data_IF_910228127920
#
_entry.id   IF_910228127920
#
_cell.length_a   1.000
_cell.length_b   1.000
_cell.length_c   1.000
_cell.angle_alpha   90.00
_cell.angle_beta   90.00
_cell.angle_gamma   90.00
#
_symmetry.space_group_name_H-M   'P 1'
#
loop_
_entity.id
_entity.type
_entity.pdbx_description
1 polymer ?
#
# COMPACT_ATOMS: atom_id res chain seq x y z
N UNK A 1 2.15 -9.95 16.96
CA UNK A 1 1.36 -8.82 16.44
C UNK A 1 2.27 -7.57 16.24
N UNK A 2 2.43 -6.96 17.39
CA UNK A 2 3.13 -5.25 17.10
C UNK A 2 4.46 -5.38 16.03
N UNK A 3 5.20 -6.54 16.20
CA UNK A 3 5.91 -6.55 15.08
C UNK A 3 5.53 -6.23 13.78
N UNK A 4 4.51 -7.44 13.23
CA UNK A 4 4.11 -7.40 12.16
C UNK A 4 3.34 -6.23 11.53
N UNK A 5 2.70 -5.65 12.60
CA UNK A 5 2.14 -4.27 12.48
C UNK A 5 2.97 -3.02 12.22
N UNK A 6 4.10 -3.02 13.08
CA UNK A 6 5.28 -2.16 12.76
C UNK A 6 5.80 -2.20 11.54
N UNK A 7 6.43 -3.52 11.11
CA UNK A 7 6.90 -3.91 9.68
C UNK A 7 6.07 -3.43 8.87
N UNK A 8 4.44 -4.00 8.96
CA UNK A 8 3.77 -3.33 7.39
C UNK A 8 3.67 -2.01 8.05
N UNK A 9 3.39 -1.54 8.55
CA UNK A 9 3.48 0.19 9.04
C UNK A 9 4.56 1.12 8.07
N UNK A 10 5.67 0.32 8.04
CA UNK A 10 6.92 0.93 7.42
C UNK A 10 6.86 0.56 6.13
N UNK A 11 6.15 -0.80 5.31
CA UNK A 11 6.12 -1.31 4.07
C UNK A 11 5.63 0.34 3.47
N UNK A 12 4.00 0.09 4.35
CA UNK A 12 3.31 0.90 3.30
C UNK A 12 3.87 2.99 3.66
N UNK A 13 5.19 2.89 4.44
CA UNK A 13 5.83 4.33 4.41
C UNK A 13 6.96 4.37 3.03
N UNK A 14 7.16 2.92 2.90
CA UNK A 14 8.13 2.77 1.89
C UNK A 14 7.49 3.05 0.56
N UNK A 15 5.99 2.38 0.10
CA UNK A 15 5.36 3.08 -0.99
C UNK A 15 4.94 3.78 -0.81
N UNK A 16 4.35 4.72 0.20
CA UNK A 16 4.23 6.31 0.26
C UNK A 16 5.12 7.08 -0.45
N UNK A 17 6.56 7.42 0.35
CA UNK A 17 7.53 7.56 -0.06
C UNK A 17 7.95 7.73 -1.75
N UNK A 18 7.94 6.66 -2.20
CA UNK A 18 7.84 6.37 -3.69
C UNK A 18 6.96 7.22 -4.26
N UNK A 19 5.85 6.63 -4.24
CA UNK A 19 4.48 7.83 -4.80
C UNK A 19 4.91 9.56 -4.71
N UNK A 20 5.27 9.64 -3.67
CA UNK A 20 5.37 11.19 -3.25
C UNK A 20 6.62 12.10 -3.89
N UNK A 21 7.51 10.58 -4.67
CA UNK A 21 8.75 11.61 -5.38
C UNK A 21 8.86 10.73 -6.76
N UNK A 22 8.08 9.55 -7.58
CA UNK A 22 7.85 9.39 -8.40
C UNK A 22 8.05 10.25 -9.82
N UNK A 23 6.77 10.93 -9.23
CA UNK A 23 7.10 12.38 -11.25
C UNK A 23 8.31 12.90 -11.11
N UNK A 24 9.11 13.19 -10.15
CA UNK A 24 10.81 13.48 -10.08
C UNK A 24 12.06 12.64 -10.20
N UNK A 25 11.59 11.48 -10.66
CA UNK A 25 12.36 10.65 -10.58
C UNK A 25 12.26 10.10 -11.75
N UNK A 26 14.03 9.76 -12.67
CA UNK A 26 14.05 9.65 -13.90
C UNK A 26 14.92 8.27 -14.06
N UNK A 27 14.89 7.90 -14.93
CA UNK A 27 16.09 6.68 -15.43
C UNK A 27 16.53 5.89 -14.56
N UNK A 28 17.31 5.53 -14.28
CA UNK A 28 17.23 4.29 -13.16
C UNK A 28 17.27 4.38 -11.72
N UNK A 29 17.28 5.40 -11.47
CA UNK A 29 16.96 5.94 -10.19
C UNK A 29 15.27 5.84 -10.12
N UNK A 30 14.23 6.04 -10.96
CA UNK A 30 13.39 5.94 -11.08
C UNK A 30 12.96 4.36 -10.80
N UNK A 31 13.45 3.50 -11.67
CA UNK A 31 13.05 2.20 -11.45
C UNK A 31 13.26 1.51 -10.46
N UNK A 32 14.79 2.06 -10.03
CA UNK A 32 14.99 1.58 -8.37
C UNK A 32 14.13 1.61 -7.12
N UNK A 33 13.80 2.97 -7.48
CA UNK A 33 12.76 3.03 -6.49
C UNK A 33 11.06 2.48 -6.99
N UNK A 34 11.17 2.73 -8.29
CA UNK A 34 9.69 1.62 -8.07
C UNK A 34 10.18 -0.17 -7.82
N UNK A 35 11.12 -0.67 -7.96
CA UNK A 35 11.30 -2.12 -7.38
C UNK A 35 10.96 -2.12 -6.35
N UNK A 36 12.13 -0.90 -5.69
CA UNK A 36 11.99 -1.32 -4.19
C UNK A 36 10.53 -0.99 -3.58
N UNK A 37 9.70 0.01 -4.20
CA UNK A 37 8.34 -0.10 -3.67
C UNK A 37 7.16 -1.08 -3.69
N UNK A 38 7.31 -1.65 -5.17
CA UNK A 38 6.41 -3.33 -5.60
C UNK A 38 6.77 -4.29 -4.46
N UNK A 39 8.49 -4.27 -3.74
CA UNK A 39 8.81 -5.40 -3.00
C UNK A 39 8.21 -5.20 -1.67
N UNK A 40 8.50 -3.85 -1.12
CA UNK A 40 7.48 -3.27 0.14
C UNK A 40 6.31 -3.80 -0.16
N UNK A 41 4.88 -3.40 -1.05
CA UNK A 41 4.19 -4.06 -1.88
C UNK A 41 3.62 -5.43 -1.86
N UNK A 42 4.48 -6.18 -2.12
CA UNK A 42 4.06 -7.04 -2.25
C UNK A 42 4.02 -7.85 -0.70
N UNK A 43 5.06 -7.30 -0.04
CA UNK A 43 5.85 -8.05 1.53
C UNK A 43 4.57 -8.05 2.67
N UNK A 44 3.65 -6.59 1.82
CA UNK A 44 2.35 -6.31 3.15
C UNK A 44 1.70 -7.31 2.91
N UNK A 45 1.09 -8.06 2.60
CA UNK A 45 0.21 -9.36 2.26
C UNK A 45 0.76 -10.43 2.92
N UNK A 46 2.46 -10.34 3.44
CA UNK A 46 2.80 -11.16 4.33
C UNK A 46 2.44 -11.22 5.69
N UNK A 47 2.19 -9.25 5.96
CA UNK A 47 1.98 -9.02 7.42
C UNK A 47 0.88 -9.20 7.25
N UNK A 48 0.21 -9.05 6.80
CA UNK A 48 -1.50 -9.46 6.93
C UNK A 48 -1.88 -10.88 6.86
N UNK A 49 -0.86 -11.11 6.17
CA UNK A 49 -1.24 -13.23 6.64
C UNK A 49 -1.17 -13.48 8.04
N UNK A 50 0.05 -12.76 8.47
CA UNK A 50 0.58 -13.02 10.10
C UNK A 50 -0.33 -12.34 10.91
N UNK A 51 -1.12 -11.66 10.97
CA UNK A 51 -1.63 -10.75 11.66
C UNK A 51 -3.42 -11.77 11.11
N UNK A 52 -3.54 -11.88 10.50
CA UNK A 52 -5.23 -12.76 9.72
C UNK A 52 -5.36 -13.83 10.59
N UNK A 53 -4.34 -14.44 10.85
CA UNK A 53 -3.88 -15.84 11.28
C UNK A 53 -4.18 -15.77 13.14
N UNK A 54 -3.89 -14.75 13.53
CA UNK A 54 -3.68 -14.76 14.99
C UNK A 54 -4.48 -13.99 15.94
N UNK A 55 -5.59 -12.78 14.64
CA UNK A 55 -6.85 -12.45 15.21
C UNK A 55 -7.95 -12.71 15.48
N UNK A 56 -9.04 -12.43 16.09
CA UNK A 56 -10.41 -13.26 15.65
C UNK A 56 -11.02 -12.57 14.62
N UNK A 57 -11.62 -13.16 13.63
CA UNK A 57 -12.15 -12.73 12.58
C UNK A 57 -13.62 -12.04 12.80
N UNK A 58 -13.23 -10.87 13.20
CA UNK A 58 -14.82 -9.84 13.24
C UNK A 58 -15.07 -9.38 11.93
N UNK A 59 -16.18 -8.95 12.24
CA UNK A 59 -16.78 -8.71 10.75
C UNK A 59 -16.16 -7.35 10.04
N UNK A 60 -16.00 -6.43 10.74
CA UNK A 60 -14.74 -5.29 10.21
C UNK A 60 -13.64 -6.35 9.17
N UNK A 61 -13.14 -7.20 10.04
CA UNK A 61 -11.57 -8.42 9.81
C UNK A 61 -11.91 -8.61 8.72
N UNK A 62 -13.24 -9.11 8.20
CA UNK A 62 -13.70 -9.92 6.81
C UNK A 62 -13.85 -8.99 6.02
N UNK A 63 -14.61 -7.87 6.25
CA UNK A 63 -14.88 -6.81 5.30
C UNK A 63 -13.18 -6.19 4.57
N UNK A 64 -12.35 -5.80 5.65
CA UNK A 64 -11.48 -5.66 5.34
C UNK A 64 -10.68 -6.08 4.43
N UNK A 65 -10.32 -7.93 4.70
CA UNK A 65 -9.98 -8.82 4.05
C UNK A 65 -10.79 -8.84 2.55
N UNK A 66 -11.82 -8.98 2.30
CA UNK A 66 -12.98 -8.92 0.96
C UNK A 66 -12.03 -7.96 0.05
N UNK A 67 -11.62 -6.68 0.96
CA UNK A 67 -11.52 -5.35 -0.11
C UNK A 67 -9.81 -5.71 -0.43
N UNK A 68 -8.98 -6.43 0.24
CA UNK A 68 -7.86 -6.16 0.21
C UNK A 68 -7.25 -7.31 -0.77
N UNK A 69 -7.94 -8.66 -0.43
CA UNK A 69 -7.35 -10.11 -1.23
C UNK A 69 -8.51 -10.22 -2.16
N UNK A 70 -9.91 -9.75 -2.36
CA UNK A 70 -10.65 -10.32 -3.26
C UNK A 70 -11.32 -9.89 -4.17
N UNK A 71 -11.49 -8.24 -3.68
CA UNK A 71 -11.74 -7.28 -4.86
C UNK A 71 -10.73 -6.24 -5.68
N UNK A 72 -9.54 -7.75 -5.48
CA UNK A 72 -8.30 -6.87 -6.52
C UNK A 72 -7.71 -5.77 -6.11
N UNK A 73 -7.98 -4.92 -5.56
CA UNK A 73 -7.58 -3.30 -4.49
C UNK A 73 -5.96 -3.77 -4.70
N UNK A 74 -5.87 -4.46 -3.96
CA UNK A 74 -3.99 -4.62 -3.74
C UNK A 74 -3.45 -5.25 -5.05
N UNK A 75 -4.05 -6.49 -5.72
CA UNK A 75 -3.48 -6.52 -6.72
C UNK A 75 -3.00 -5.12 -7.92
N UNK A 76 -4.09 -4.84 -8.21
CA UNK A 76 -4.06 -3.67 -8.73
C UNK A 76 -2.87 -2.41 -8.79
N UNK A 77 -2.43 -1.87 -7.38
CA UNK A 77 -1.16 -1.54 -7.32
C UNK A 77 -0.02 -2.04 -7.04
N UNK A 78 0.10 -3.60 -7.14
CA UNK A 78 0.99 -4.68 -7.35
C UNK A 78 1.43 -4.35 -9.10
N UNK A 79 0.29 -4.58 -9.68
CA UNK A 79 0.31 -4.65 -11.29
C UNK A 79 1.06 -3.22 -11.77
N UNK A 80 0.15 -2.26 -11.13
CA UNK A 80 0.97 -0.38 -11.67
C UNK A 80 2.35 -0.32 -11.21
N UNK A 81 3.06 -0.98 -9.99
CA UNK A 81 4.12 -0.72 -9.62
C UNK A 81 4.91 -1.89 -10.40
N UNK A 82 4.52 -2.87 -11.09
CA UNK A 82 5.21 -3.63 -11.93
C UNK A 82 5.32 -2.94 -13.28
N UNK A 83 4.50 -2.11 -13.77
CA UNK A 83 4.33 -1.69 -15.02
C UNK A 83 5.54 -0.46 -14.62
N UNK A 84 5.16 0.16 -13.87
CA UNK A 84 6.63 1.30 -13.48
C UNK A 84 7.96 0.74 -13.36
N UNK A 85 7.99 -0.65 -13.32
CA UNK A 85 9.22 -0.94 -12.90
C UNK A 85 10.01 -1.18 -14.76
N UNK A 86 8.90 -1.96 -15.38
CA UNK A 86 9.08 -2.57 -16.96
C UNK A 86 8.93 -1.14 -17.73
N UNK A 87 8.38 -0.18 -17.77
CA UNK A 87 8.37 1.00 -18.19
C UNK A 87 8.92 2.18 -18.22
N UNK A 88 9.65 2.52 -16.88
CA UNK A 88 10.38 3.07 -16.50
C UNK A 88 9.85 4.56 -16.23
N UNK A 89 9.81 5.79 -15.96
CA UNK A 89 9.87 7.10 -15.59
C UNK A 89 8.26 7.64 -17.05
N UNK A 90 8.14 7.12 -17.82
CA UNK A 90 7.14 7.13 -18.80
C UNK A 90 5.99 7.06 -18.35
N UNK A 91 5.81 6.18 -17.41
CA UNK A 91 4.26 6.02 -16.77
C UNK A 91 4.09 6.39 -15.52
N UNK A 92 5.35 7.41 -14.35
CA UNK A 92 5.30 8.19 -13.56
C UNK A 92 4.14 8.96 -13.21
N UNK A 93 3.50 9.49 -13.82
CA UNK A 93 2.23 10.38 -13.70
C UNK A 93 1.08 10.04 -13.78
N UNK A 94 0.50 8.92 -14.68
CA UNK A 94 -0.68 8.14 -14.66
C UNK A 94 -0.66 7.09 -13.99
N UNK A 95 0.27 6.00 -13.78
CA UNK A 95 0.23 5.25 -12.62
C UNK A 95 0.35 5.69 -11.45
N UNK A 96 1.06 6.33 -10.99
CA UNK A 96 1.35 7.27 -9.31
C UNK A 96 -0.46 7.41 -9.03
N UNK A 97 -1.17 8.32 -9.93
CA UNK A 97 -2.49 8.54 -9.71
C UNK A 97 -3.48 7.77 -9.39
N UNK A 98 -3.31 6.82 -10.32
CA UNK A 98 -3.85 5.31 -10.20
C UNK A 98 -3.65 4.59 -9.18
N UNK A 99 -2.80 4.50 -8.23
CA UNK A 99 -1.95 3.99 -7.13
C UNK A 99 -2.99 4.47 -6.16
N UNK A 100 -2.65 5.99 -6.36
CA UNK A 100 -2.98 6.97 -4.84
C UNK A 100 -4.52 6.76 -5.13
N UNK A 101 -5.29 7.08 -5.93
CA UNK A 101 -6.36 6.85 -5.45
C UNK A 101 -7.31 5.09 -4.90
N UNK A 102 -6.31 3.97 -5.65
CA UNK A 102 -6.69 2.91 -4.72
C UNK A 102 -6.09 2.93 -3.54
N UNK A 103 -5.22 3.38 -3.49
CA UNK A 103 -4.29 2.87 -1.38
C UNK A 103 -5.06 4.10 -0.99
N UNK A 104 -5.28 5.40 -1.25
CA UNK A 104 -5.86 6.17 -0.32
C UNK A 104 -7.37 5.74 0.29
N UNK A 105 -8.32 5.28 -1.00
CA UNK A 105 -9.57 4.87 -0.75
C UNK A 105 -9.82 3.43 -0.34
N UNK A 106 -8.87 2.40 -0.64
CA UNK A 106 -9.25 1.18 -0.54
C UNK A 106 -8.54 0.54 0.38
N UNK A 107 -7.40 0.62 0.37
CA UNK A 107 -5.96 0.35 0.60
C UNK A 107 -5.78 0.65 1.92
N UNK A 108 -5.51 1.52 2.07
CA UNK A 108 -4.80 2.21 3.66
C UNK A 108 -5.58 1.90 4.94
N UNK A 109 -6.75 2.58 4.46
CA UNK A 109 -8.13 2.01 5.74
C UNK A 109 -8.46 1.07 5.91
N UNK A 110 -7.98 0.30 5.06
CA UNK A 110 -8.67 -1.48 5.12
C UNK A 110 -7.38 -2.30 5.98
N UNK A 111 -6.18 -1.49 5.96
CA UNK A 111 -4.71 -1.65 6.79
C UNK A 111 -4.92 -1.71 7.95
N UNK A 112 -5.40 -0.03 8.24
CA UNK A 112 -5.57 0.26 9.24
C UNK A 112 -6.44 -0.58 10.43
N UNK A 113 -7.40 -0.93 9.83
CA UNK A 113 -8.35 -1.86 10.57
C UNK A 113 -7.22 -3.22 10.99
N UNK A 114 -6.51 -3.62 10.23
CA UNK A 114 -5.93 -4.61 10.44
C UNK A 114 -4.80 -4.35 11.64
N UNK A 115 -4.20 -3.03 11.56
CA UNK A 115 -3.25 -2.38 12.43
C UNK A 115 -3.94 -2.31 13.90
N UNK A 116 -5.17 -1.87 14.18
CA UNK A 116 -6.06 -1.77 15.29
C UNK A 116 -5.73 -3.09 15.76
N UNK A 117 -6.22 -4.40 15.10
CA UNK A 117 -6.33 -5.73 15.59
C UNK A 117 -5.40 -6.12 15.83
N UNK A 118 -4.45 -6.09 15.50
CA UNK A 118 -3.29 -6.65 16.26
C UNK A 118 -2.89 -5.69 17.60
N UNK A 119 -3.67 -4.89 18.10
CA UNK A 119 -3.65 -4.23 19.46
C UNK A 119 -2.52 -2.84 19.16
N UNK A 120 -2.79 -2.35 18.21
CA UNK A 120 -1.70 -1.16 17.98
C UNK A 120 -2.35 0.05 17.80
N UNK A 121 -1.49 1.28 18.31
CA UNK A 121 -2.33 2.66 17.88
C UNK A 121 -1.05 2.59 16.44
N UNK A 122 -1.37 2.11 15.38
CA UNK A 122 -0.47 3.14 13.90
C UNK A 122 -1.46 2.14 12.93
N UNK A 123 -1.31 3.45 12.41
CA UNK A 123 -1.91 3.70 11.19
C UNK A 123 -0.99 3.43 9.67
N UNK A 124 -0.95 2.89 8.64
CA UNK A 124 -0.97 2.98 7.57
C UNK A 124 -0.09 4.02 7.23
N UNK A 125 0.90 4.68 6.50
CA UNK A 125 1.59 5.55 6.14
C UNK A 125 0.53 6.25 4.75
N UNK A 126 0.50 7.50 4.85
CA UNK A 126 -0.12 7.69 3.54
C UNK A 126 0.43 8.59 3.06
N UNK A 127 0.96 8.28 1.29
CA UNK A 127 0.81 9.44 0.36
C UNK A 127 0.41 10.50 0.86
N UNK A 128 1.13 11.98 0.14
CA UNK A 128 0.38 13.35 0.16
C UNK A 128 -0.84 13.55 -0.19
N UNK A 129 -0.64 12.29 -1.63
CA UNK A 129 -2.14 12.73 -2.56
C UNK A 129 -3.68 12.04 -1.48
N UNK A 130 -3.33 11.61 -0.54
CA UNK A 130 -4.36 11.08 0.26
C UNK A 130 -5.10 12.00 0.94
N UNK A 131 -4.05 13.31 1.75
CA UNK A 131 -4.79 14.61 2.27
C UNK A 131 -5.48 15.29 0.79
N UNK A 132 -5.14 15.55 0.00
CA UNK A 132 -5.85 16.19 -1.11
C UNK A 132 -7.43 15.37 -1.62
N UNK A 133 -7.28 13.73 -2.00
CA UNK A 133 -8.68 13.29 -2.03
C UNK A 133 -9.78 13.39 -0.85
N UNK A 134 -9.27 13.65 -0.16
CA UNK A 134 -10.55 14.35 1.26
C UNK A 134 -11.68 15.39 0.45
N UNK A 135 -11.20 16.11 -0.71
CA UNK A 135 -11.94 17.46 -1.27
C UNK A 135 -12.87 16.71 -2.43
N UNK A 136 -13.88 16.06 -2.09
CA UNK A 136 -14.83 15.84 -3.57
C UNK A 136 -15.90 15.16 -2.70
#
# INVERSE_FOLDING_TARGET
LAQAAAAWQRDTGIVSNFLNTATSLTGTAFTRAASTALAAENDELTHKAVIDAAVPKTQSLRAANNALATQGNFQNVVDLLQDMVNRGAKTAVTDTNQIDQGRCAKVLPNIDIYLAAAGTDLQAVRPDACSQTAQV
#
